data_IF_142732503854
#
_entry.id   IF_142732503854
#
_cell.length_a   1.000
_cell.length_b   1.000
_cell.length_c   1.000
_cell.angle_alpha   90.00
_cell.angle_beta   90.00
_cell.angle_gamma   90.00
#
_symmetry.space_group_name_H-M   'P 1'
#
loop_
_entity.id
_entity.type
_entity.pdbx_description
1 polymer ?
#
# COMPACT_ATOMS: atom_id res chain seq x y z
N UNK A 1 17.11 -9.68 5.59
CA UNK A 1 16.46 -9.44 4.42
C UNK A 1 14.69 -9.27 4.70
N UNK A 2 14.33 -8.01 4.00
CA UNK A 2 12.99 -7.37 3.86
C UNK A 2 11.94 -8.43 3.97
N UNK A 3 12.13 -9.02 3.21
CA UNK A 3 11.12 -10.61 3.48
C UNK A 3 10.48 -11.55 4.68
N UNK A 4 11.65 -11.27 5.54
CA UNK A 4 11.58 -12.31 6.88
C UNK A 4 10.71 -11.23 7.99
N UNK A 5 10.94 -9.76 7.25
CA UNK A 5 10.46 -9.05 8.61
C UNK A 5 8.54 -7.96 7.98
N UNK A 6 8.32 -8.78 6.88
CA UNK A 6 7.06 -7.96 6.03
C UNK A 6 6.19 -8.73 7.16
N UNK A 7 6.06 -9.39 7.71
CA UNK A 7 4.49 -9.71 8.14
C UNK A 7 4.85 -8.28 9.64
N UNK A 8 5.57 -7.85 9.73
CA UNK A 8 6.08 -7.23 10.75
C UNK A 8 6.09 -5.92 10.86
N UNK A 9 5.80 -5.35 9.44
CA UNK A 9 5.42 -4.03 8.75
C UNK A 9 3.98 -3.97 8.21
N UNK A 10 3.56 -4.77 8.08
CA UNK A 10 2.07 -4.57 7.41
C UNK A 10 1.39 -4.20 8.79
N UNK A 11 0.11 -3.35 8.40
CA UNK A 11 -1.06 -2.31 9.16
C UNK A 11 -1.91 -2.76 8.46
N UNK A 12 -2.93 -2.07 9.52
CA UNK A 12 -4.42 -2.51 9.35
C UNK A 12 -5.27 -3.25 9.14
N UNK A 13 -5.80 -3.39 7.73
CA UNK A 13 -6.57 -4.07 6.83
C UNK A 13 -5.30 -5.15 6.02
N UNK A 14 -4.11 -4.98 5.93
CA UNK A 14 -3.35 -5.65 5.04
C UNK A 14 -2.94 -6.95 6.16
N UNK A 15 -2.24 -6.22 7.26
CA UNK A 15 -2.08 -7.58 8.54
C UNK A 15 -3.26 -7.86 8.77
N UNK A 16 -4.15 -7.74 8.89
CA UNK A 16 -5.88 -8.44 9.16
C UNK A 16 -6.17 -9.49 7.68
N UNK A 17 -5.88 -9.11 6.75
CA UNK A 17 -6.12 -9.60 5.40
C UNK A 17 -5.14 -11.09 5.85
N UNK A 18 -3.78 -10.82 5.73
CA UNK A 18 -2.81 -11.66 5.74
C UNK A 18 -2.78 -12.62 6.73
N UNK A 19 -3.26 -11.98 8.23
CA UNK A 19 -3.32 -13.22 9.63
C UNK A 19 -4.76 -13.92 9.15
N UNK A 20 -5.48 -13.67 8.50
CA UNK A 20 -7.01 -14.33 8.05
C UNK A 20 -6.73 -15.88 7.04
N UNK A 21 -5.69 -15.20 5.94
CA UNK A 21 -5.03 -15.80 5.05
C UNK A 21 -4.24 -17.09 5.95
N UNK A 22 -3.29 -16.79 6.93
CA UNK A 22 -2.80 -17.44 7.61
C UNK A 22 -3.33 -18.67 7.73
N UNK A 23 -4.13 -17.97 9.01
CA UNK A 23 -5.30 -18.74 9.84
C UNK A 23 -5.98 -19.45 8.93
N UNK A 24 -6.66 -19.62 7.77
CA UNK A 24 -7.56 -20.63 7.28
C UNK A 24 -6.44 -21.77 6.32
N UNK A 25 -5.49 -21.13 6.20
CA UNK A 25 -4.47 -21.79 5.32
C UNK A 25 -3.79 -23.00 6.57
N UNK A 26 -3.54 -22.68 7.47
CA UNK A 26 -2.81 -23.38 9.01
C UNK A 26 -4.41 -24.50 9.46
N UNK A 27 -5.20 -23.74 9.37
CA UNK A 27 -6.44 -24.67 9.77
C UNK A 27 -6.96 -25.53 8.91
N UNK A 28 -6.38 -25.88 7.30
CA UNK A 28 -6.61 -26.36 6.56
C UNK A 28 -5.60 -27.68 6.24
N UNK A 29 -4.08 -27.17 7.16
CA UNK A 29 -2.99 -28.40 7.71
C UNK A 29 -2.11 -27.72 7.19
N UNK A 30 -1.98 -26.25 6.08
CA UNK A 30 -0.69 -26.21 6.18
C UNK A 30 0.12 -26.08 6.78
N UNK A 31 1.94 -26.07 7.19
CA UNK A 31 2.49 -25.70 8.34
C UNK A 31 2.39 -24.14 8.22
N UNK A 32 2.68 -23.58 9.78
CA UNK A 32 2.57 -22.26 9.72
C UNK A 32 3.59 -21.08 9.19
N UNK A 33 4.83 -21.94 9.20
CA UNK A 33 5.63 -21.25 8.03
C UNK A 33 5.29 -21.20 6.58
N UNK A 34 5.07 -22.32 6.15
CA UNK A 34 4.33 -22.15 4.62
C UNK A 34 3.37 -21.59 4.49
N UNK A 35 2.45 -20.93 5.80
CA UNK A 35 1.15 -20.41 5.71
C UNK A 35 1.25 -18.53 5.58
N UNK A 36 2.29 -18.34 6.43
CA UNK A 36 2.95 -17.15 6.14
C UNK A 36 3.81 -16.78 4.92
N UNK A 37 4.58 -17.93 4.50
CA UNK A 37 4.74 -16.96 2.90
C UNK A 37 4.36 -17.28 2.35
N UNK A 38 3.02 -17.87 2.27
CA UNK A 38 1.91 -18.06 1.13
C UNK A 38 0.86 -16.80 1.46
N UNK A 39 0.89 -16.09 2.79
CA UNK A 39 -0.80 -15.09 3.27
C UNK A 39 -0.11 -13.71 2.96
N UNK A 40 1.78 -13.87 2.86
CA UNK A 40 2.20 -12.59 2.84
C UNK A 40 2.89 -12.44 1.25
N UNK A 41 2.82 -13.51 0.83
CA UNK A 41 2.89 -13.59 -0.72
C UNK A 41 2.72 -12.31 -1.54
N UNK A 42 1.54 -12.10 -1.53
CA UNK A 42 0.62 -10.64 -2.42
C UNK A 42 1.55 -9.19 -1.51
N UNK A 43 1.79 -9.10 -0.26
CA UNK A 43 2.17 -8.03 -0.27
C UNK A 43 4.24 -8.08 -0.53
N UNK A 44 4.33 -9.11 -0.48
CA UNK A 44 6.23 -9.00 -0.47
C UNK A 44 6.30 -8.39 -2.26
N UNK A 45 4.97 -8.16 -3.24
CA UNK A 45 5.43 -8.01 -4.57
C UNK A 45 6.03 -6.60 -4.20
N UNK A 46 4.94 -5.78 -2.90
CA UNK A 46 4.94 -4.24 -2.85
C UNK A 46 6.55 -3.77 -2.42
N UNK A 47 7.30 -4.94 -1.54
CA UNK A 47 8.47 -4.95 -1.75
C UNK A 47 9.74 -4.63 -2.87
N UNK A 48 9.46 -5.56 -3.90
CA UNK A 48 9.58 -5.13 -5.40
C UNK A 48 10.28 -3.45 -5.18
N UNK A 49 8.85 -2.55 -5.48
CA UNK A 49 8.97 -1.28 -5.52
C UNK A 49 9.78 -0.52 -4.43
N UNK A 50 9.64 -1.34 -2.83
CA UNK A 50 10.64 -0.63 -1.98
C UNK A 50 12.07 -0.96 -2.43
N UNK A 51 12.54 -2.31 -2.74
CA UNK A 51 13.90 -2.48 -2.99
C UNK A 51 14.35 -1.38 -4.19
N UNK A 52 13.80 -1.09 -5.01
CA UNK A 52 13.70 -0.66 -6.10
C UNK A 52 14.21 1.08 -6.18
N UNK A 53 13.14 1.52 -5.23
CA UNK A 53 13.34 3.10 -4.67
C UNK A 53 14.43 3.19 -3.67
N UNK A 54 14.41 2.18 -2.68
CA UNK A 54 15.94 2.37 -1.56
C UNK A 54 17.29 2.51 -2.45
N UNK A 55 16.92 1.90 -3.65
CA UNK A 55 18.54 1.73 -4.31
C UNK A 55 18.90 2.71 -5.31
N UNK A 56 17.88 3.20 -5.88
CA UNK A 56 17.65 4.73 -6.69
C UNK A 56 17.67 6.13 -6.15
N UNK A 57 17.78 6.25 -4.84
CA UNK A 57 17.27 6.97 -3.80
C UNK A 57 18.49 6.89 -2.86
N UNK A 58 19.13 5.80 -2.83
CA UNK A 58 20.35 6.04 -1.73
C UNK A 58 19.57 5.41 -0.05
N UNK A 59 17.93 5.04 0.17
CA UNK A 59 17.29 5.22 1.09
C UNK A 59 17.79 3.49 1.79
N UNK A 60 17.26 3.46 3.20
CA UNK A 60 17.55 2.34 4.12
C UNK A 60 15.44 1.79 3.57
N UNK A 61 16.21 0.45 3.00
CA UNK A 61 15.12 -0.26 2.26
C UNK A 61 13.92 -0.68 3.60
N UNK A 62 14.29 -0.78 4.93
CA UNK A 62 13.68 -1.39 5.74
C UNK A 62 12.63 0.14 6.15
N UNK A 63 13.21 1.05 6.56
CA UNK A 63 12.77 2.23 6.99
C UNK A 63 11.56 3.22 5.88
N UNK A 64 12.25 2.64 4.26
CA UNK A 64 11.16 2.56 3.00
C UNK A 64 9.85 1.70 3.41
N UNK A 65 10.01 0.53 3.51
CA UNK A 65 9.34 -0.81 3.90
C UNK A 65 8.13 -0.12 5.05
N UNK A 66 8.67 0.38 5.76
CA UNK A 66 7.33 0.90 7.10
C UNK A 66 6.96 1.86 6.72
N UNK A 67 7.46 2.83 6.34
CA UNK A 67 6.68 4.23 5.74
C UNK A 67 5.52 3.43 4.65
N UNK A 68 6.10 3.18 3.50
CA UNK A 68 4.65 2.39 2.48
C UNK A 68 3.99 2.08 3.19
N UNK A 69 3.90 1.15 3.83
CA UNK A 69 2.19 -0.07 4.90
C UNK A 69 1.67 0.85 5.37
N UNK A 70 2.49 1.92 6.34
CA UNK A 70 1.79 3.13 7.19
C UNK A 70 0.93 4.04 5.87
N UNK A 71 1.96 4.55 4.98
CA UNK A 71 0.99 5.06 4.17
C UNK A 71 -0.33 4.43 3.33
N UNK A 72 0.14 3.15 3.22
CA UNK A 72 -1.10 2.21 2.27
C UNK A 72 -2.36 2.16 3.55
N UNK A 73 -1.59 1.82 4.39
CA UNK A 73 -2.98 1.51 5.37
C UNK A 73 -3.69 3.00 5.61
N UNK A 74 -3.22 3.91 5.64
CA UNK A 74 -3.26 5.44 6.03
C UNK A 74 -4.60 6.32 4.98
N UNK A 75 -4.32 5.66 3.95
CA UNK A 75 -5.07 6.22 2.46
C UNK A 75 -5.61 5.27 2.10
N UNK A 76 -5.70 3.55 2.98
CA UNK A 76 -6.68 2.82 2.25
C UNK A 76 -6.45 2.23 1.30
N UNK A 77 -4.98 2.04 0.58
CA UNK A 77 -4.38 1.58 -1.01
C UNK A 77 -4.51 0.11 -1.01
N UNK A 78 -4.74 -0.42 0.23
CA UNK A 78 -5.04 -2.02 -0.29
C UNK A 78 -6.35 -2.43 -0.25
N UNK A 79 -7.52 -1.45 0.17
CA UNK A 79 -8.59 -1.41 -0.07
C UNK A 79 -8.92 -0.57 -1.35
N UNK A 80 -8.76 0.01 -1.75
CA UNK A 80 -8.39 0.17 -3.40
C UNK A 80 -8.07 -1.11 -4.42
N UNK A 81 -6.78 -1.31 -3.79
CA UNK A 81 -6.53 -2.63 -4.94
C UNK A 81 -7.34 -3.64 -4.51
N UNK A 82 -8.20 -4.03 -3.43
CA UNK A 82 -8.96 -5.03 -3.44
C UNK A 82 -9.88 -4.85 -3.89
N UNK A 83 -10.52 -3.73 -4.16
CA UNK A 83 -11.76 -2.77 -4.70
C UNK A 83 -11.91 -3.29 -6.51
N UNK A 84 -10.26 -2.89 -7.17
CA UNK A 84 -9.59 -2.98 -8.43
C UNK A 84 -10.07 -4.68 -8.29
N UNK A 85 -9.49 -5.84 -8.02
CA UNK A 85 -9.53 -6.54 -8.02
C UNK A 85 -10.69 -7.59 -7.79
N UNK A 86 -11.56 -6.78 -7.60
CA UNK A 86 -13.28 -7.55 -7.31
C UNK A 86 -14.33 -6.92 -8.56
N UNK A 87 -13.37 -6.01 -9.31
CA UNK A 87 -14.38 -5.49 -10.42
C UNK A 87 -14.60 -6.52 -11.00
N UNK A 88 -15.85 -6.41 -11.65
CA UNK A 88 -16.30 -7.65 -13.08
C UNK A 88 -15.65 -7.90 -13.92
N UNK A 89 -15.44 -9.51 -14.51
CA UNK A 89 -14.51 -9.72 -15.53
C UNK A 89 -15.49 -9.38 -16.84
N UNK A 90 -14.73 -8.37 -17.23
CA UNK A 90 -15.34 -7.70 -18.92
C UNK A 90 -14.08 -8.09 -19.97
N UNK A 91 -14.35 -7.56 -20.73
CA UNK A 91 -13.86 -7.90 -21.99
C UNK A 91 -11.74 -7.29 -22.05
N UNK A 92 -11.29 -7.61 -22.65
CA UNK A 92 -9.57 -7.01 -22.92
C UNK A 92 -9.94 -5.41 -22.43
N UNK A 93 -10.29 -4.95 -22.79
CA UNK A 93 -9.71 -3.44 -22.62
C UNK A 93 -10.30 -2.97 -21.30
N UNK A 94 -11.37 -4.05 -20.61
CA UNK A 94 -11.60 -3.92 -19.09
C UNK A 94 -10.58 -4.60 -18.18
N UNK A 95 -10.01 -5.38 -19.10
CA UNK A 95 -8.89 -6.28 -18.41
C UNK A 95 -7.71 -5.20 -18.14
N UNK A 96 -7.40 -4.12 -19.34
CA UNK A 96 -6.29 -3.39 -19.09
C UNK A 96 -6.48 -2.29 -18.50
N UNK A 97 -8.20 -2.05 -18.30
CA UNK A 97 -8.14 -0.56 -17.44
C UNK A 97 -7.93 -1.12 -16.12
N UNK A 98 -8.14 -2.58 -15.31
CA UNK A 98 -7.22 -2.86 -14.04
C UNK A 98 -6.18 -2.94 -13.82
N UNK A 99 -5.64 -3.10 -15.03
CA UNK A 99 -4.02 -3.42 -14.73
C UNK A 99 -3.69 -2.38 -14.58
N UNK A 100 -3.66 -1.23 -15.56
CA UNK A 100 -3.66 0.27 -15.45
C UNK A 100 -4.20 0.88 -13.98
N UNK A 101 -5.15 0.47 -13.23
CA UNK A 101 -5.62 1.01 -12.22
C UNK A 101 -4.25 0.50 -11.27
N UNK A 102 -4.23 -0.81 -11.39
CA UNK A 102 -3.59 -1.38 -9.98
C UNK A 102 -1.96 -0.89 -10.13
N UNK A 103 -1.51 -0.70 -11.25
CA UNK A 103 -0.15 -0.03 -11.73
C UNK A 103 -0.36 1.32 -11.13
N UNK A 104 -1.01 2.38 -11.45
CA UNK A 104 -0.85 3.41 -10.81
C UNK A 104 -1.38 3.60 -9.39
N UNK A 105 -2.14 2.81 -8.66
CA UNK A 105 -1.98 2.88 -7.39
C UNK A 105 -0.69 2.61 -7.05
N UNK A 106 -0.25 1.17 -7.67
CA UNK A 106 1.71 1.14 -6.53
C UNK A 106 2.29 2.21 -6.96
N UNK A 107 2.08 2.80 -8.44
CA UNK A 107 3.09 4.11 -8.53
C UNK A 107 2.89 5.01 -7.89
N UNK A 108 1.46 5.47 -7.24
CA UNK A 108 0.99 6.55 -6.32
C UNK A 108 1.55 6.52 -5.02
N UNK A 109 1.86 4.95 -4.64
CA UNK A 109 2.17 5.08 -3.41
C UNK A 109 3.27 5.08 -3.41
N UNK A 110 4.57 4.33 -4.25
CA UNK A 110 5.58 4.64 -4.62
C UNK A 110 6.03 5.70 -4.31
N UNK A 111 6.08 6.70 -5.26
CA UNK A 111 6.16 7.89 -5.24
C UNK A 111 5.65 8.70 -4.02
N UNK A 112 4.84 8.92 -3.42
CA UNK A 112 4.67 9.60 -2.33
C UNK A 112 5.29 9.20 -1.11
N UNK A 113 6.25 7.65 -0.74
CA UNK A 113 6.84 7.25 -0.27
C UNK A 113 8.07 8.06 0.10
N UNK A 114 8.36 8.23 -1.25
CA UNK A 114 9.69 8.97 -1.33
C UNK A 114 9.95 10.62 -0.99
N UNK A 115 8.79 11.03 -1.37
CA UNK A 115 8.20 12.64 -1.29
C UNK A 115 8.54 12.54 0.23
N UNK A 116 7.68 11.68 1.12
CA UNK A 116 7.68 11.89 2.15
C UNK A 116 8.94 11.47 3.00
N UNK A 117 9.97 11.04 2.55
CA UNK A 117 11.33 10.76 3.21
C UNK A 117 12.26 11.98 2.58
N UNK A 118 11.62 12.33 1.48
CA UNK A 118 12.39 13.99 1.01
C UNK A 118 12.48 15.34 1.89
N UNK A 119 10.89 15.36 2.18
CA UNK A 119 10.62 16.32 3.26
C UNK A 119 10.82 15.79 4.76
N UNK A 120 10.75 15.01 4.96
CA UNK A 120 11.77 14.57 6.38
C UNK A 120 13.01 15.17 6.50
N UNK A 121 12.82 16.10 7.66
CA UNK A 121 13.96 16.98 8.41
C UNK A 121 15.41 16.60 7.76
N UNK A 122 16.15 17.86 7.58
CA UNK A 122 17.71 17.48 7.40
C UNK A 122 18.58 17.22 8.33
N UNK A 123 18.67 16.42 8.82
CA UNK A 123 19.30 16.23 10.19
C UNK A 123 19.05 15.29 11.30
N UNK A 124 17.93 14.45 10.76
CA UNK A 124 17.14 13.91 11.78
C UNK A 124 17.70 12.48 11.59
N UNK A 125 18.40 11.63 12.37
CA UNK A 125 18.57 10.30 12.60
C UNK A 125 17.08 9.74 11.88
N UNK A 126 17.51 8.53 11.30
CA UNK A 126 16.73 7.54 10.56
C UNK A 126 15.39 6.91 11.14
N UNK A 127 15.80 6.95 12.60
CA UNK A 127 14.49 6.84 13.83
C UNK A 127 13.50 7.73 13.95
N UNK A 128 13.52 8.87 13.40
CA UNK A 128 12.34 9.94 13.95
C UNK A 128 11.55 9.98 12.68
N UNK A 129 11.49 9.83 11.69
CA UNK A 129 10.77 9.57 10.46
C UNK A 129 9.14 9.26 10.28
N UNK A 130 8.74 8.42 11.42
CA UNK A 130 7.52 8.21 11.17
C UNK A 130 6.43 8.95 11.86
N UNK A 131 6.89 9.62 13.53
CA UNK A 131 6.44 10.45 14.30
C UNK A 131 6.12 11.93 13.31
N UNK A 132 7.33 12.14 13.21
CA UNK A 132 7.41 13.62 12.65
C UNK A 132 6.45 13.88 11.15
N UNK A 133 6.36 12.81 10.53
CA UNK A 133 5.99 12.39 9.06
C UNK A 133 4.23 12.63 9.17
N UNK A 134 3.92 12.05 10.56
CA UNK A 134 2.72 11.24 10.71
C UNK A 134 2.16 12.91 10.98
N UNK A 135 3.01 13.58 12.09
CA UNK A 135 2.32 14.90 12.33
C UNK A 135 2.61 16.34 11.61
N UNK A 136 3.61 16.40 10.13
CA UNK A 136 3.74 17.39 9.42
C UNK A 136 2.60 17.00 8.29
N UNK A 137 2.39 15.70 7.98
CA UNK A 137 1.62 15.49 6.77
C UNK A 137 0.19 15.17 7.48
N UNK A 138 -0.19 15.18 8.65
CA UNK A 138 -1.62 13.91 8.77
C UNK A 138 -2.47 15.27 8.55
N UNK A 139 -2.76 16.40 8.53
CA UNK A 139 -3.78 17.28 7.71
C UNK A 139 -4.10 16.80 6.16
N UNK A 140 -3.16 16.99 5.55
CA UNK A 140 -2.92 16.16 3.88
C UNK A 140 -3.83 15.07 3.60
N UNK A 141 -2.97 14.35 4.31
CA UNK A 141 -3.52 12.62 4.37
C UNK A 141 -4.78 12.61 5.01
N UNK A 142 -4.71 13.17 6.25
CA UNK A 142 -6.43 13.10 6.64
C UNK A 142 -7.65 13.53 6.03
N UNK A 143 -6.87 14.87 4.73
CA UNK A 143 -8.19 15.00 3.72
C UNK A 143 -8.79 14.00 3.00
N UNK A 144 -7.05 13.66 2.09
CA UNK A 144 -7.16 12.48 1.18
C UNK A 144 -8.12 11.51 1.65
N UNK A 145 -7.79 11.04 2.83
CA UNK A 145 -8.40 9.89 3.29
C UNK A 145 -9.73 9.67 3.05
N UNK A 146 -10.35 11.36 4.03
CA UNK A 146 -11.62 11.30 3.86
C UNK A 146 -12.05 11.31 2.45
N UNK A 147 -11.88 11.97 1.06
CA UNK A 147 -12.26 11.67 0.09
C UNK A 147 -12.20 10.15 -0.52
N UNK A 148 -10.79 9.61 -0.52
CA UNK A 148 -10.83 8.13 -0.68
C UNK A 148 -12.19 6.89 0.09
N UNK A 149 -12.15 7.50 1.15
CA UNK A 149 -13.28 6.41 2.40
C UNK A 149 -14.79 6.65 1.56
N UNK A 150 -14.79 8.15 1.29
CA UNK A 150 -15.80 7.89 0.20
C UNK A 150 -16.21 7.45 -1.00
N UNK A 151 -15.68 7.66 -1.61
CA UNK A 151 -15.28 6.48 -2.70
C UNK A 151 -15.35 4.89 -2.47
N UNK A 152 -14.81 4.52 -1.54
CA UNK A 152 -14.96 3.33 -1.18
C UNK A 152 -16.45 2.82 -0.50
N UNK A 153 -17.15 3.59 0.09
CA UNK A 153 -18.04 3.67 0.61
C UNK A 153 -19.35 3.58 -0.40
N UNK A 154 -18.67 3.67 -1.39
CA UNK A 154 -20.23 3.67 -2.24
C UNK A 154 -20.60 2.13 -2.63
N UNK A 155 -21.71 1.81 -2.43
CA UNK A 155 -21.98 0.52 -2.56
C UNK A 155 -21.46 -0.61 -3.41
N UNK A 156 -21.18 0.12 -4.53
CA UNK A 156 -20.22 -1.58 -5.19
C UNK A 156 -19.40 0.16 -6.36
N UNK A 157 -17.90 0.33 -6.13
CA UNK A 157 -16.90 0.91 -6.68
C UNK A 157 -16.98 0.51 -8.04
N UNK A 158 -17.07 1.15 -9.01
CA UNK A 158 -17.08 0.89 -10.72
C UNK A 158 -15.89 1.42 -11.27
N UNK A 159 -15.44 1.08 -12.64
CA UNK A 159 -14.31 1.48 -12.75
C UNK A 159 -14.09 2.87 -12.71
N UNK A 160 -14.91 3.54 -13.58
CA UNK A 160 -15.01 5.15 -13.48
C UNK A 160 -14.63 5.64 -12.26
N UNK A 161 -15.92 5.56 -10.39
CA UNK A 161 -15.01 5.49 -9.10
C UNK A 161 -13.96 5.11 -8.80
N UNK A 162 -12.93 4.08 -9.20
CA UNK A 162 -11.90 3.52 -8.56
C UNK A 162 -10.83 4.53 -9.63
N UNK A 163 -11.11 5.08 -10.57
CA UNK A 163 -10.07 5.60 -11.42
C UNK A 163 -10.15 7.29 -10.98
N UNK A 164 -11.09 7.62 -10.34
CA UNK A 164 -11.17 9.10 -9.70
C UNK A 164 -10.51 9.19 -7.99
N UNK A 165 -10.38 7.56 -7.92
CA UNK A 165 -9.65 7.61 -6.21
C UNK A 165 -8.28 7.85 -7.24
N UNK A 166 -7.96 6.67 -7.89
CA UNK A 166 -6.11 6.74 -8.25
C UNK A 166 -6.14 7.94 -8.29
N UNK A 167 -6.49 9.10 -9.00
CA UNK A 167 -6.23 10.16 -10.00
C UNK A 167 -5.93 11.00 -8.25
N UNK A 168 -7.13 11.28 -7.79
CA UNK A 168 -6.93 11.82 -6.38
C UNK A 168 -5.54 11.35 -5.59
N UNK A 169 -5.13 9.78 -5.62
CA UNK A 169 -3.98 9.42 -4.52
C UNK A 169 -2.96 9.94 -5.60
N UNK A 170 -2.49 10.09 -6.83
CA UNK A 170 -1.99 10.86 -7.49
C UNK A 170 -1.55 11.86 -7.76
N UNK A 171 -2.48 12.72 -7.03
CA UNK A 171 -2.23 14.32 -6.91
C UNK A 171 -1.29 14.55 -5.72
N UNK A 172 -0.87 13.92 -4.87
CA UNK A 172 -0.31 13.65 -3.56
C UNK A 172 0.89 13.65 -3.78
N UNK A 173 1.34 13.36 -4.64
CA UNK A 173 2.99 13.41 -4.85
C UNK A 173 3.44 14.28 -6.40
N UNK A 174 2.40 14.81 -6.83
CA UNK A 174 3.05 15.85 -7.82
C UNK A 174 3.13 17.18 -7.07
#
# INVERSE_FOLDING_TARGET
MLRGQLGSMLRGQERDTALAAHDDLVARGVPADIAARISESLYAFSLLDVIEVAHVHGEDPTALARIYFELSDRLGVDRLLLAVSSLPRGGRWHAQARLALREDLYRSLRDLTIDVTKHGIEGAQAACTIRDFEAYNRPRLDRAKRTLDEFLDAAEPDLAVLSVASAQLRRLHR
#
